data_IF_810376734812
#
_entry.id   IF_810376734812
#
_cell.length_a   1.000
_cell.length_b   1.000
_cell.length_c   1.000
_cell.angle_alpha   90.00
_cell.angle_beta   90.00
_cell.angle_gamma   90.00
#
_symmetry.space_group_name_H-M   'P 1'
#
loop_
_entity.id
_entity.type
_entity.pdbx_description
1 polymer ?
#
# COMPACT_ATOMS: atom_id res chain seq x y z
N UNK A 1 -9.84 -12.93 -1.04
CA UNK A 1 -8.95 -11.57 -0.91
C UNK A 1 -7.90 -11.33 -0.65
N UNK A 2 -7.34 -10.48 -1.59
CA UNK A 2 -5.70 -10.42 -1.59
C UNK A 2 -5.53 -8.78 -1.19
N UNK A 3 -5.20 -8.76 -0.23
CA UNK A 3 -5.03 -7.46 0.91
C UNK A 3 -3.35 -7.01 1.29
N UNK A 4 -2.86 -5.89 0.71
CA UNK A 4 -1.86 -5.53 0.75
C UNK A 4 -1.47 -4.50 1.58
N UNK A 5 -0.77 -4.85 2.57
CA UNK A 5 -0.51 -4.02 3.71
C UNK A 5 0.56 -3.09 4.18
N UNK A 6 1.04 -2.15 4.34
CA UNK A 6 2.29 -1.11 4.07
C UNK A 6 2.98 -0.57 5.54
N UNK A 7 3.64 -0.31 6.20
CA UNK A 7 3.92 0.30 7.26
C UNK A 7 3.12 1.80 7.53
N UNK A 8 2.97 1.94 8.05
CA UNK A 8 1.89 2.88 8.36
C UNK A 8 2.83 4.32 8.64
N UNK A 9 4.02 4.20 8.57
CA UNK A 9 5.05 5.38 8.56
C UNK A 9 5.27 5.62 6.98
N UNK A 10 5.80 4.91 6.58
CA UNK A 10 5.55 4.76 4.82
C UNK A 10 4.41 5.49 4.24
N UNK A 11 3.26 4.84 4.62
CA UNK A 11 2.04 5.14 3.96
C UNK A 11 1.73 6.56 4.20
N UNK A 12 1.89 7.36 5.50
CA UNK A 12 1.65 8.86 5.95
C UNK A 12 2.96 9.35 4.73
N UNK A 13 3.89 8.77 4.46
CA UNK A 13 4.96 9.57 3.11
C UNK A 13 4.47 10.21 2.28
N UNK A 14 3.76 8.41 1.77
CA UNK A 14 2.94 8.01 0.34
C UNK A 14 2.08 9.20 0.19
N UNK A 15 0.98 9.20 0.91
CA UNK A 15 -0.31 9.47 0.56
C UNK A 15 -0.04 11.66 1.27
N UNK A 16 0.89 11.70 2.05
CA UNK A 16 0.96 13.42 1.99
C UNK A 16 1.67 13.75 0.42
N UNK A 17 2.52 12.78 -0.37
CA UNK A 17 2.86 13.02 -1.37
C UNK A 17 1.50 13.43 -2.71
N UNK A 18 0.81 12.04 -2.50
CA UNK A 18 -0.24 11.74 -3.51
C UNK A 18 -1.25 12.90 -3.12
N UNK A 19 -1.58 13.08 -2.22
CA UNK A 19 -3.18 14.35 -1.99
C UNK A 19 -2.03 16.13 -1.84
N UNK A 20 -0.86 16.05 -2.06
CA UNK A 20 -0.11 17.33 -2.14
C UNK A 20 -0.51 18.05 -0.94
N UNK A 21 -0.26 17.68 0.59
CA UNK A 21 -0.60 18.38 1.50
C UNK A 21 1.28 17.55 2.41
N UNK A 22 0.90 18.10 3.78
CA UNK A 22 1.69 18.17 4.74
C UNK A 22 1.89 16.41 5.88
N UNK A 23 3.46 16.56 6.13
CA UNK A 23 3.11 14.69 6.33
C UNK A 23 2.27 15.53 7.68
N UNK A 24 2.20 16.10 8.65
CA UNK A 24 1.20 16.10 9.85
C UNK A 24 0.22 16.05 9.10
N UNK A 25 -0.44 16.68 8.44
CA UNK A 25 -1.87 16.14 7.73
C UNK A 25 -2.42 15.36 7.60
N UNK A 26 -1.19 14.40 6.43
CA UNK A 26 -1.61 13.49 6.42
C UNK A 26 -1.46 12.27 7.40
N UNK A 27 -1.01 12.57 8.87
CA UNK A 27 -0.88 11.54 9.90
C UNK A 27 -2.09 11.84 10.23
N UNK A 28 -2.53 13.04 10.67
CA UNK A 28 -4.24 13.78 11.30
C UNK A 28 -5.39 12.83 10.61
N UNK A 29 -5.23 12.62 9.09
CA UNK A 29 -6.29 12.15 8.07
C UNK A 29 -5.72 10.37 8.57
N UNK A 30 -5.12 9.46 8.46
CA UNK A 30 -4.77 8.45 9.00
C UNK A 30 -4.80 7.88 10.22
N UNK A 31 -4.66 8.69 11.52
CA UNK A 31 -5.30 8.95 12.56
C UNK A 31 -7.11 8.89 12.91
N UNK A 32 -7.70 9.43 11.68
CA UNK A 32 -8.81 9.61 11.79
C UNK A 32 -9.76 8.45 11.43
N UNK A 33 -10.57 7.59 12.52
CA UNK A 33 -11.46 6.80 12.53
C UNK A 33 -12.86 6.74 11.55
N UNK A 34 -13.18 8.29 11.54
CA UNK A 34 -14.76 8.90 10.96
C UNK A 34 -14.08 9.29 9.65
N UNK A 35 -12.81 8.77 8.97
CA UNK A 35 -12.74 10.02 7.54
C UNK A 35 -13.59 9.43 6.62
N UNK A 36 -14.10 10.11 5.64
CA UNK A 36 -14.91 10.44 4.98
C UNK A 36 -14.03 11.16 3.66
N UNK A 37 -13.71 10.70 2.50
CA UNK A 37 -13.18 11.71 1.67
C UNK A 37 -14.91 11.67 0.45
N UNK A 38 -14.48 13.12 0.36
CA UNK A 38 -15.45 13.29 -0.79
C UNK A 38 -15.07 13.80 -2.26
N UNK A 39 -15.04 13.43 -3.06
CA UNK A 39 -14.61 13.88 -4.32
C UNK A 39 -16.10 14.82 -5.23
N UNK A 40 -15.67 15.84 -5.95
CA UNK A 40 -16.65 16.85 -7.01
C UNK A 40 -17.73 15.86 -7.75
N UNK A 41 -17.79 14.53 -7.83
CA UNK A 41 -18.42 13.73 -8.41
C UNK A 41 -19.69 12.86 -7.05
N UNK A 42 -19.71 13.43 -6.03
CA UNK A 42 -20.45 13.45 -5.17
C UNK A 42 -20.32 11.77 -4.55
N UNK A 43 -18.88 10.87 -4.64
CA UNK A 43 -19.16 9.99 -4.12
C UNK A 43 -18.01 9.44 -2.81
N UNK A 44 -18.96 9.40 -2.02
CA UNK A 44 -18.51 9.28 -0.10
C UNK A 44 -17.86 8.16 -0.45
N UNK A 45 -16.41 8.16 0.09
CA UNK A 45 -15.96 7.05 0.52
C UNK A 45 -15.06 7.03 1.94
N UNK A 46 -15.75 6.22 2.87
CA UNK A 46 -15.45 5.52 4.11
C UNK A 46 -14.13 5.23 4.00
N UNK A 47 -12.91 5.99 4.50
CA UNK A 47 -11.50 6.04 4.36
C UNK A 47 -10.82 5.43 5.36
N UNK A 48 -11.76 5.93 6.40
CA UNK A 48 -10.99 5.29 8.06
C UNK A 48 -9.67 5.53 8.51
N UNK A 49 -9.64 5.37 9.33
CA UNK A 49 -8.01 5.09 9.96
C UNK A 49 -7.33 4.16 8.91
N UNK A 50 -5.63 4.16 8.82
CA UNK A 50 -5.17 2.95 9.10
C UNK A 50 -5.81 1.80 9.66
N UNK A 51 -5.95 1.64 11.27
CA UNK A 51 -5.97 0.56 11.25
C UNK A 51 -7.47 -0.17 11.16
N UNK A 52 -8.56 1.12 10.70
CA UNK A 52 -9.65 0.47 10.45
C UNK A 52 -9.70 0.10 9.52
N UNK A 53 -9.44 0.84 7.99
CA UNK A 53 -9.34 -0.07 7.05
C UNK A 53 -8.41 -1.72 7.09
N UNK A 54 -7.68 -1.56 7.88
CA UNK A 54 -6.86 -2.77 8.28
C UNK A 54 -7.56 -3.99 8.76
N UNK A 55 -8.65 -3.78 10.05
CA UNK A 55 -9.26 -4.19 10.77
C UNK A 55 -10.72 -4.69 9.74
N UNK A 56 -11.56 -3.85 9.24
CA UNK A 56 -12.21 -4.30 8.16
C UNK A 56 -11.89 -5.04 7.13
N UNK A 57 -10.84 -5.02 6.36
CA UNK A 57 -10.23 -6.10 5.54
C UNK A 57 -9.66 -7.32 5.96
N UNK A 58 -9.38 -7.71 7.38
CA UNK A 58 -9.11 -8.73 8.33
C UNK A 58 -10.29 -9.12 8.48
N UNK A 59 -11.38 -8.99 9.03
CA UNK A 59 -12.58 -9.14 9.55
C UNK A 59 -13.46 -9.76 8.41
N UNK A 60 -13.35 -9.59 7.31
CA UNK A 60 -13.79 -10.21 6.24
C UNK A 60 -14.04 -11.71 6.40
N UNK A 61 -15.14 -12.34 6.18
CA UNK A 61 -15.50 -13.61 6.55
C UNK A 61 -14.46 -14.42 5.16
N UNK A 62 -14.26 -13.79 3.97
CA UNK A 62 -13.47 -14.81 2.85
C UNK A 62 -12.62 -15.18 3.48
N UNK A 63 -12.44 -16.05 2.44
CA UNK A 63 -10.34 -16.52 2.62
C UNK A 63 -9.58 -15.53 2.05
N UNK A 64 -7.94 -14.82 2.19
CA UNK A 64 -7.85 -14.05 2.44
C UNK A 64 -6.17 -14.17 2.71
N UNK A 65 -5.24 -13.72 1.67
CA UNK A 65 -4.10 -13.88 1.72
C UNK A 65 -3.65 -11.93 2.13
N UNK A 66 -2.82 -11.94 3.02
CA UNK A 66 -2.41 -10.97 3.53
C UNK A 66 -1.03 -10.65 2.76
N UNK A 67 -0.44 -9.75 2.41
CA UNK A 67 1.27 -9.70 2.04
C UNK A 67 1.50 -8.29 2.33
N UNK A 68 2.79 -8.12 2.99
CA UNK A 68 3.31 -6.80 3.54
C UNK A 68 3.84 -6.29 1.56
N UNK A 69 3.97 -4.47 1.70
CA UNK A 69 4.60 -4.15 0.40
C UNK A 69 6.00 -4.27 0.44
N UNK A 70 6.59 -4.10 2.01
CA UNK A 70 8.00 -4.91 2.13
C UNK A 70 8.38 -5.88 1.69
N UNK A 71 7.63 -7.04 1.78
CA UNK A 71 8.03 -8.38 1.11
C UNK A 71 7.72 -8.21 0.14
N UNK A 72 6.56 -8.13 -0.97
CA UNK A 72 6.58 -7.56 -2.40
C UNK A 72 7.78 -7.20 -3.07
N UNK A 73 8.55 -5.92 -2.82
CA UNK A 73 9.19 -4.83 -2.83
C UNK A 73 10.45 -6.09 -2.79
N UNK A 74 10.94 -6.79 -1.55
CA UNK A 74 12.02 -7.88 -1.48
C UNK A 74 12.26 -8.39 -1.96
N UNK A 75 11.30 -9.51 -2.30
CA UNK A 75 10.68 -11.01 -3.07
C UNK A 75 9.83 -11.01 -3.77
N UNK A 76 9.73 -9.86 -4.98
CA UNK A 76 8.59 -9.69 -5.79
C UNK A 76 7.93 -11.50 -6.24
N UNK A 77 9.09 -12.19 -6.55
CA UNK A 77 8.48 -13.41 -7.44
C UNK A 77 7.81 -14.83 -6.66
N UNK A 78 8.66 -14.57 -5.65
CA UNK A 78 7.87 -15.40 -4.23
C UNK A 78 5.90 -14.91 -3.55
N UNK A 79 6.06 -13.56 -3.91
CA UNK A 79 4.85 -12.95 -3.64
C UNK A 79 4.03 -13.24 -4.91
N UNK A 80 4.35 -13.22 -5.82
CA UNK A 80 3.61 -13.18 -7.33
C UNK A 80 3.49 -14.91 -7.23
N UNK A 81 4.33 -15.52 -7.29
CA UNK A 81 3.81 -17.42 -7.23
C UNK A 81 2.75 -17.40 -6.14
N UNK A 82 3.18 -16.92 -4.80
CA UNK A 82 2.00 -16.83 -4.05
C UNK A 82 0.62 -16.37 -3.91
N UNK A 83 0.55 -15.34 -4.84
CA UNK A 83 -0.66 -14.61 -5.41
C UNK A 83 -1.50 -15.66 -6.07
N UNK A 84 -0.98 -16.45 -7.19
CA UNK A 84 -1.20 -16.90 -8.17
C UNK A 84 -1.55 -18.48 -8.08
N UNK A 85 -0.64 -18.92 -7.01
CA UNK A 85 -1.93 -20.28 -5.95
C UNK A 85 -2.73 -19.90 -5.13
N UNK A 86 -2.75 -18.69 -4.46
CA UNK A 86 -3.97 -18.23 -3.89
C UNK A 86 -5.07 -18.39 -4.76
N UNK A 87 -5.01 -17.67 -5.61
CA UNK A 87 -5.98 -17.20 -6.87
C UNK A 87 -6.57 -18.70 -7.34
N UNK A 88 -5.60 -19.35 -8.00
CA UNK A 88 -5.97 -21.09 -8.23
C UNK A 88 -6.94 -22.00 -7.16
N UNK A 89 -6.35 -21.91 -5.66
CA UNK A 89 -7.96 -22.35 -4.89
C UNK A 89 -9.39 -22.15 -5.36
N UNK A 90 -9.30 -20.97 -5.62
CA UNK A 90 -11.06 -20.66 -6.44
C UNK A 90 -11.62 -20.55 -7.66
N UNK A 91 -10.60 -20.80 -8.26
CA UNK A 91 -10.64 -21.25 -10.29
C UNK A 91 -11.45 -22.23 -10.40
N UNK A 92 -12.26 -23.13 -11.28
CA UNK A 92 -12.49 -24.33 -12.00
C UNK A 92 -11.35 -24.42 -12.94
N UNK A 93 -11.29 -23.58 -13.79
CA UNK A 93 -9.66 -24.07 -14.45
C UNK A 93 -8.17 -23.29 -13.70
N UNK A 94 -7.46 -23.90 -13.35
CA UNK A 94 -6.05 -23.23 -12.85
C UNK A 94 -5.52 -22.27 -14.20
N UNK A 95 -4.72 -21.49 -13.62
CA UNK A 95 -3.82 -20.32 -13.87
C UNK A 95 -2.82 -21.66 -14.08
N UNK A 96 -2.14 -21.69 -15.46
CA UNK A 96 -0.65 -22.24 -15.43
C UNK A 96 0.33 -21.47 -14.86
N UNK A 97 0.88 -21.84 -13.85
CA UNK A 97 1.81 -20.45 -12.89
C UNK A 97 3.63 -20.97 -13.44
N UNK A 98 3.46 -20.12 -15.11
CA UNK A 98 4.68 -20.12 -15.20
C UNK A 98 5.73 -19.21 -14.63
N UNK A 99 7.19 -19.96 -14.28
CA UNK A 99 8.34 -18.99 -13.67
C UNK A 99 8.47 -17.64 -14.90
N UNK A 100 8.73 -18.30 -16.21
CA UNK A 100 8.83 -16.92 -17.38
C UNK A 100 8.12 -16.00 -17.28
N UNK A 101 6.78 -16.42 -17.35
CA UNK A 101 5.38 -15.40 -17.11
C UNK A 101 5.83 -14.32 -16.26
N UNK A 102 5.94 -15.15 -14.90
CA UNK A 102 6.53 -14.04 -13.48
C UNK A 102 7.31 -13.25 -13.64
N UNK A 103 8.54 -13.77 -13.87
CA UNK A 103 9.70 -13.08 -13.97
C UNK A 103 9.46 -11.65 -15.10
N UNK A 104 9.24 -11.99 -16.24
CA UNK A 104 8.48 -11.14 -17.02
C UNK A 104 7.61 -9.79 -16.57
N UNK A 105 6.25 -10.58 -16.24
CA UNK A 105 5.69 -9.09 -15.64
C UNK A 105 6.38 -9.00 -14.39
N UNK A 106 6.95 -9.40 -13.71
CA UNK A 106 7.80 -8.65 -12.69
C UNK A 106 8.51 -7.67 -13.55
N UNK A 107 9.81 -7.61 -14.47
CA UNK A 107 10.37 -6.95 -15.53
C UNK A 107 9.18 -5.53 -15.71
N UNK A 108 8.56 -5.69 -16.14
CA UNK A 108 7.74 -4.31 -16.52
C UNK A 108 6.62 -3.76 -16.08
N UNK A 109 6.41 -4.76 -14.69
CA UNK A 109 5.41 -3.93 -13.61
C UNK A 109 6.58 -3.16 -12.62
N UNK A 110 7.67 -3.39 -13.01
CA UNK A 110 9.25 -3.22 -11.85
C UNK A 110 8.37 -1.16 -11.66
N UNK A 111 9.10 -0.88 -10.52
CA UNK A 111 9.26 0.21 -10.15
C UNK A 111 9.50 1.71 -11.36
N UNK A 112 11.10 1.31 -12.06
CA UNK A 112 11.85 1.79 -13.32
C UNK A 112 10.71 1.62 -14.26
N UNK A 113 10.10 0.63 -15.20
CA UNK A 113 9.36 0.69 -16.18
C UNK A 113 8.93 1.39 -15.72
N UNK A 114 7.41 1.18 -14.35
CA UNK A 114 6.15 2.05 -14.43
C UNK A 114 6.49 3.50 -14.46
N UNK A 115 7.55 4.00 -13.88
CA UNK A 115 8.07 5.84 -13.31
C UNK A 115 8.27 5.96 -15.15
N UNK A 116 9.06 5.11 -15.75
CA UNK A 116 9.30 5.62 -17.24
C UNK A 116 7.54 5.93 -17.99
N UNK A 117 6.95 4.82 -17.67
CA UNK A 117 5.63 5.26 -18.81
C UNK A 117 4.83 6.47 -18.19
N UNK A 118 4.97 6.34 -16.59
CA UNK A 118 4.15 7.57 -16.29
C UNK A 118 5.20 8.80 -16.92
N UNK A 119 6.59 9.23 -17.02
CA UNK A 119 6.82 10.24 -17.68
C UNK A 119 6.39 10.51 -19.06
N UNK A 120 6.46 9.12 -20.30
CA UNK A 120 6.00 9.04 -21.18
C UNK A 120 4.71 9.60 -21.66
N UNK A 121 3.87 9.32 -20.95
CA UNK A 121 2.26 9.08 -21.42
C UNK A 121 1.48 9.16 -20.01
N UNK A 122 1.97 9.77 -18.45
CA UNK A 122 1.19 10.37 -17.99
C UNK A 122 0.28 8.83 -16.81
N UNK A 123 0.01 9.52 -16.00
CA UNK A 123 -0.82 8.54 -14.84
C UNK A 123 -2.21 9.20 -14.65
N UNK A 124 -3.44 8.97 -15.28
CA UNK A 124 -4.35 9.25 -15.06
C UNK A 124 -5.26 9.25 -13.42
N UNK A 125 -4.51 8.56 -12.37
CA UNK A 125 -5.00 8.73 -11.05
C UNK A 125 -4.13 9.38 -10.08
N UNK A 126 -2.98 10.02 -10.81
CA UNK A 126 -2.33 11.50 -10.32
C UNK A 126 -2.88 12.51 -9.89
N UNK A 127 -3.02 12.49 -8.46
CA UNK A 127 -4.02 13.55 -7.78
C UNK A 127 -3.06 15.05 -7.21
N UNK A 128 -1.97 14.16 -7.13
CA UNK A 128 -0.98 15.70 -6.62
C UNK A 128 0.59 16.53 -7.94
N UNK A 129 0.80 17.03 -7.37
CA UNK A 129 1.79 17.93 -8.59
C UNK A 129 2.91 16.71 -8.79
N UNK A 130 3.40 15.76 -7.84
CA UNK A 130 4.59 14.99 -8.06
C UNK A 130 4.04 13.53 -8.84
N UNK A 131 4.90 12.92 -9.62
CA UNK A 131 4.93 11.75 -10.24
C UNK A 131 4.52 11.01 -9.12
N UNK A 132 3.53 9.90 -9.44
CA UNK A 132 3.10 8.64 -8.44
C UNK A 132 3.96 7.65 -8.24
N UNK A 133 4.32 7.23 -9.31
CA UNK A 133 6.21 6.50 -9.23
C UNK A 133 7.15 7.25 -8.85
N UNK A 134 7.21 7.69 -7.53
CA UNK A 134 8.31 9.12 -7.33
C UNK A 134 9.52 8.19 -6.56
N UNK A 135 9.47 7.35 -5.82
CA UNK A 135 10.58 6.61 -5.56
C UNK A 135 10.70 5.22 -4.85
N UNK A 136 9.44 4.84 -4.63
CA UNK A 136 9.23 3.66 -4.37
C UNK A 136 10.14 2.64 -2.92
N UNK A 137 10.43 3.70 -2.03
CA UNK A 137 11.91 3.17 -0.89
C UNK A 137 10.17 2.92 -0.09
N UNK A 138 10.95 2.06 0.64
CA UNK A 138 10.01 1.21 2.08
C UNK A 138 10.91 2.39 3.08
N UNK A 139 11.83 3.38 3.43
CA UNK A 139 12.54 3.31 4.15
C UNK A 139 12.23 4.76 4.64
N UNK A 140 12.45 6.01 3.13
CA UNK A 140 12.29 7.02 3.05
C UNK A 140 11.38 7.99 4.34
N UNK A 141 10.71 6.94 5.35
CA UNK A 141 9.87 8.09 6.42
C UNK A 141 11.11 7.87 7.53
N UNK A 142 12.15 7.22 7.53
CA UNK A 142 13.34 7.34 8.62
C UNK A 142 13.96 8.53 8.28
N UNK A 143 14.13 9.01 7.07
CA UNK A 143 14.27 10.48 6.80
C UNK A 143 13.73 11.64 6.94
N UNK A 144 12.63 11.65 6.70
CA UNK A 144 10.99 13.03 6.98
C UNK A 144 10.85 13.08 7.53
N UNK A 145 10.45 11.71 8.30
CA UNK A 145 9.65 12.18 9.23
C UNK A 145 9.82 12.50 10.85
N UNK A 146 9.61 13.72 11.71
CA UNK A 146 10.42 14.01 12.97
C UNK A 146 9.82 12.66 13.69
N UNK A 147 10.56 12.57 14.73
CA UNK A 147 10.91 11.54 15.84
C UNK A 147 9.20 11.80 16.53
N UNK A 148 8.70 12.89 17.24
CA UNK A 148 7.52 13.18 17.08
C UNK A 148 6.33 12.59 16.25
N UNK A 149 6.45 12.96 14.95
CA UNK A 149 5.44 12.26 13.95
C UNK A 149 5.47 10.87 13.97
N UNK A 150 6.84 9.88 14.33
CA UNK A 150 7.28 8.65 13.94
C UNK A 150 6.40 8.11 15.57
N UNK A 151 6.59 8.63 16.76
CA UNK A 151 5.98 8.41 17.87
C UNK A 151 4.55 8.23 17.78
N UNK A 152 3.80 9.39 17.23
CA UNK A 152 2.16 9.34 17.19
C UNK A 152 1.70 8.29 16.17
N UNK A 153 2.14 8.17 15.20
CA UNK A 153 1.74 6.90 14.45
C UNK A 153 1.74 5.33 15.52
N UNK A 154 3.27 5.05 15.67
CA UNK A 154 3.75 4.04 16.76
C UNK A 154 2.62 4.04 17.85
N UNK A 155 2.87 5.08 18.28
CA UNK A 155 1.27 5.06 19.58
C UNK A 155 0.32 4.33 19.46
N UNK A 156 -0.63 5.39 18.43
CA UNK A 156 -1.50 5.02 17.59
C UNK A 156 -2.25 3.56 17.21
N UNK A 157 -0.84 2.81 16.44
CA UNK A 157 -1.31 1.76 15.99
C UNK A 157 -0.07 0.84 16.29
N UNK A 158 0.32 0.52 17.45
CA UNK A 158 1.20 0.27 18.46
C UNK A 158 1.11 -1.54 18.34
N UNK A 159 -0.37 -1.61 18.66
CA UNK A 159 -0.75 -3.62 18.37
C UNK A 159 -1.10 -3.72 17.25
N UNK A 160 -1.40 -3.12 16.33
CA UNK A 160 -1.52 -3.49 15.11
C UNK A 160 0.22 -3.53 13.84
N UNK A 161 0.79 -2.82 14.44
CA UNK A 161 2.73 -2.71 13.62
C UNK A 161 3.18 -3.91 14.32
N UNK A 162 3.10 -4.41 15.84
CA UNK A 162 3.68 -5.23 15.91
C UNK A 162 3.05 -6.63 15.72
N UNK A 163 1.87 -6.99 15.68
CA UNK A 163 0.82 -7.88 14.96
C UNK A 163 1.91 -8.47 13.42
N UNK A 164 1.78 -7.22 13.10
CA UNK A 164 2.48 -7.30 11.26
C UNK A 164 3.99 -7.07 11.51
N UNK A 165 4.63 -7.06 12.53
CA UNK A 165 5.93 -7.31 12.45
C UNK A 165 6.96 -5.84 11.97
N UNK A 166 6.15 -4.52 12.14
CA UNK A 166 7.04 -3.55 12.26
C UNK A 166 7.23 -2.84 13.25
N UNK A 167 6.89 -3.52 14.55
CA UNK A 167 7.41 -3.18 15.65
C UNK A 167 7.91 -4.28 16.38
N UNK A 168 9.17 -3.98 17.17
CA UNK A 168 9.90 -5.46 17.99
C UNK A 168 9.07 -4.91 19.67
#
# INVERSE_FOLDING_TARGET
>A
LIYIVRDPRSVAVSYAHHEDISFEQSIEQMLNENRIATNDKFYFEARSSWRGHLLSWLGSPYPKLLIKYEDLKKDPFHNFDSILKFINQFLDKKIDINSDKIKKTIKISSFESLSKLENEIGFKEKLGKTNFFRKGDIDEWKNVLSKEMIKKIEKKFNKEMKELNYLS
#
